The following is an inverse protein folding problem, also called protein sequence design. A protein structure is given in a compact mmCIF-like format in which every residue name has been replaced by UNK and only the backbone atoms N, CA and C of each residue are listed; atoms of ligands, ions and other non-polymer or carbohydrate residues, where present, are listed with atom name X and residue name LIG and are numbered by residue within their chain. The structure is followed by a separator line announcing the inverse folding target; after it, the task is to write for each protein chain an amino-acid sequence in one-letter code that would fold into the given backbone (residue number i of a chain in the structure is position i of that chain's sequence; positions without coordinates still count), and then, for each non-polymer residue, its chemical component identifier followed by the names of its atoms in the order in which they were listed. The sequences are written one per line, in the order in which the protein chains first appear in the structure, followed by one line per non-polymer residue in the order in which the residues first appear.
data_IF_862928958930
#
_entry.id   IF_862928958930
#
_cell.length_a   1.000
_cell.length_b   1.000
_cell.length_c   1.000
_cell.angle_alpha   90.00
_cell.angle_beta   90.00
_cell.angle_gamma   90.00
#
_symmetry.space_group_name_H-M   'P 1'
#
loop_
_entity.id
_entity.type
_entity.pdbx_description
1 polymer ?
#
# COMPACT_ATOMS: atom_id res chain seq x y z
N UNK A 1 -26.62 17.49 -4.54
CA UNK A 1 -25.71 15.96 -5.07
C UNK A 1 -25.01 15.20 -4.61
N UNK A 2 -25.57 14.05 -4.62
CA UNK A 2 -25.30 12.42 -4.04
C UNK A 2 -24.65 11.46 -4.87
N UNK A 3 -23.67 11.52 -5.53
CA UNK A 3 -22.82 10.33 -5.86
C UNK A 3 -22.59 9.21 -5.34
N UNK A 4 -23.27 8.13 -4.74
CA UNK A 4 -23.31 7.29 -3.77
C UNK A 4 -23.00 6.22 -4.17
N UNK A 5 -22.40 5.15 -4.43
CA UNK A 5 -22.36 3.43 -5.39
C UNK A 5 -23.59 2.45 -4.71
N UNK A 6 -24.06 2.02 -5.70
CA UNK A 6 -25.09 0.94 -4.92
C UNK A 6 -24.12 -0.10 -4.77
N UNK A 7 -25.16 -0.80 -4.00
CA UNK A 7 -24.49 -2.11 -3.02
C UNK A 7 -23.78 -2.91 -3.51
N UNK A 8 -24.44 -3.16 -5.13
CA UNK A 8 -23.36 -3.81 -5.83
C UNK A 8 -21.78 -3.63 -6.53
N UNK A 9 -22.11 -2.25 -6.48
CA UNK A 9 -20.74 -1.64 -7.45
C UNK A 9 -19.81 -1.50 -5.68
N UNK A 10 -20.02 -1.53 -4.38
CA UNK A 10 -19.93 -1.43 -3.82
C UNK A 10 -18.50 -2.90 -3.05
N UNK A 11 -19.33 -3.55 -3.68
CA UNK A 11 -19.26 -5.28 -3.55
C UNK A 11 -17.91 -5.87 -4.60
N UNK A 12 -18.31 -5.24 -5.47
CA UNK A 12 -16.91 -4.90 -6.71
C UNK A 12 -15.93 -4.48 -6.32
N UNK A 13 -16.14 -2.88 -6.20
CA UNK A 13 -15.19 -2.77 -5.65
C UNK A 13 -14.48 -2.86 -4.35
N UNK A 14 -15.02 -3.65 -3.09
CA UNK A 14 -14.21 -4.23 -2.32
C UNK A 14 -13.25 -5.09 -2.48
N UNK A 15 -14.24 -6.00 -2.97
CA UNK A 15 -13.48 -7.93 -3.74
C UNK A 15 -12.40 -7.00 -4.86
N UNK A 16 -12.33 -6.65 -5.62
CA UNK A 16 -11.09 -6.10 -6.42
C UNK A 16 -10.02 -5.40 -5.80
N UNK A 17 -10.43 -4.25 -4.77
CA UNK A 17 -9.11 -3.71 -3.61
C UNK A 17 -8.48 -4.61 -2.98
N UNK A 18 -9.33 -5.39 -1.98
CA UNK A 18 -8.67 -6.53 -1.35
C UNK A 18 -7.69 -7.76 -2.56
N UNK A 19 -8.01 -8.04 -3.48
CA UNK A 19 -7.12 -8.81 -4.35
C UNK A 19 -6.16 -8.18 -5.03
N UNK A 20 -6.33 -6.50 -5.32
CA UNK A 20 -5.06 -5.40 -5.64
C UNK A 20 -4.17 -5.72 -4.03
N UNK A 21 -4.38 -5.55 -3.07
CA UNK A 21 -4.05 -5.49 -1.97
C UNK A 21 -3.26 -6.81 -1.81
N UNK A 22 -3.44 -7.72 -1.79
CA UNK A 22 -3.08 -9.19 -1.92
C UNK A 22 -1.76 -9.19 -3.35
N UNK A 23 -1.95 -8.76 -4.14
CA UNK A 23 -1.14 -8.95 -5.61
C UNK A 23 0.21 -8.42 -4.63
N UNK A 24 1.20 -9.38 -5.24
CA UNK A 24 2.22 -9.30 -4.99
C UNK A 24 3.49 -8.69 -6.11
N UNK A 25 4.39 -7.60 -5.79
CA UNK A 25 5.37 -6.77 -6.53
C UNK A 25 6.50 -7.50 -6.30
N UNK A 26 7.73 -6.82 -7.25
CA UNK A 26 8.78 -7.92 -6.55
C UNK A 26 9.54 -6.37 -6.60
N UNK A 27 9.97 -6.01 -5.11
CA UNK A 27 10.74 -4.81 -4.89
C UNK A 27 12.22 -5.46 -5.18
N UNK A 28 12.69 -4.39 -6.17
CA UNK A 28 14.47 -4.42 -6.44
C UNK A 28 15.29 -4.27 -5.81
N UNK A 29 14.91 -3.29 -4.52
CA UNK A 29 16.09 -3.36 -3.32
C UNK A 29 15.80 -3.95 -2.41
N UNK A 30 15.09 -5.08 -2.01
CA UNK A 30 14.80 -6.22 -1.23
C UNK A 30 14.97 -7.03 -2.15
N UNK A 31 14.66 -7.28 -3.68
CA UNK A 31 15.25 -8.74 -4.19
C UNK A 31 14.29 -9.65 -3.78
N UNK A 32 13.02 -9.05 -3.18
CA UNK A 32 12.03 -10.36 -3.14
C UNK A 32 10.77 -9.31 -3.40
N UNK A 33 9.38 -10.91 -3.83
CA UNK A 33 7.96 -10.11 -4.09
C UNK A 33 7.61 -9.90 -2.55
N UNK A 34 6.97 -8.64 -2.44
CA UNK A 34 6.35 -7.87 -1.13
C UNK A 34 4.83 -7.83 -2.28
N UNK A 35 3.82 -8.26 -0.98
CA UNK A 35 2.50 -7.55 -1.27
C UNK A 35 1.91 -5.83 -1.41
N UNK A 36 1.49 -5.23 -1.70
CA UNK A 36 1.08 -4.30 -1.76
C UNK A 36 0.57 -3.86 -0.12
N UNK A 37 -0.20 -4.48 0.73
CA UNK A 37 0.18 -4.44 1.84
C UNK A 37 1.15 -4.55 2.84
N UNK A 38 2.14 -5.34 2.11
CA UNK A 38 3.45 -5.16 3.06
C UNK A 38 4.16 -3.61 2.89
N UNK A 39 3.85 -3.88 1.40
CA UNK A 39 4.75 -1.95 0.81
C UNK A 39 4.27 -1.28 2.07
N UNK A 40 3.06 -0.95 2.38
CA UNK A 40 1.84 -0.53 3.31
C UNK A 40 3.05 -0.77 4.74
N UNK A 41 3.06 -1.26 4.79
CA UNK A 41 3.57 -1.23 6.01
C UNK A 41 5.37 -1.20 6.87
N UNK A 42 5.73 -1.25 5.32
CA UNK A 42 7.15 -0.60 4.89
C UNK A 42 7.46 0.39 5.27
N UNK A 43 6.24 1.51 4.26
CA UNK A 43 6.44 2.60 4.97
C UNK A 43 5.93 3.23 6.60
N UNK A 44 4.86 2.79 6.83
CA UNK A 44 4.80 2.98 8.18
C UNK A 44 5.98 2.65 8.90
N UNK A 45 6.77 2.02 8.94
CA UNK A 45 7.80 1.66 9.78
C UNK A 45 9.08 2.91 9.21
N UNK A 46 8.88 3.64 8.66
CA UNK A 46 9.56 4.38 7.83
C UNK A 46 9.40 5.64 8.63
N UNK A 47 8.07 5.91 8.69
CA UNK A 47 7.20 7.17 9.32
C UNK A 47 7.37 6.93 10.90
N UNK A 48 7.45 5.88 11.77
CA UNK A 48 7.69 5.32 12.88
C UNK A 48 9.06 6.33 13.41
N UNK A 49 10.11 5.30 12.51
CA UNK A 49 11.45 5.52 12.75
C UNK A 49 11.86 7.48 12.76
N UNK A 50 11.06 7.91 11.66
CA UNK A 50 11.66 9.52 11.54
C UNK A 50 11.00 10.48 12.86
N UNK A 51 9.82 9.93 13.01
CA UNK A 51 9.20 10.19 14.41
C UNK A 51 9.70 9.85 15.49
N UNK A 52 10.53 8.65 15.81
CA UNK A 52 11.79 8.84 16.63
C UNK A 52 13.46 9.59 16.25
N UNK A 53 13.01 9.87 15.50
CA UNK A 53 14.52 10.66 15.29
C UNK A 53 15.99 9.72 14.94
N UNK A 54 15.31 8.50 14.40
CA UNK A 54 16.50 7.76 14.01
C UNK A 54 16.84 7.68 12.32
N UNK A 55 15.83 7.85 11.59
CA UNK A 55 16.13 8.15 10.32
C UNK A 55 15.23 9.26 9.54
N UNK A 56 15.70 10.15 8.66
CA UNK A 56 14.88 11.19 7.80
C UNK A 56 13.68 10.09 7.06
N UNK A 57 12.61 10.48 7.21
CA UNK A 57 11.33 9.94 5.88
C UNK A 57 12.10 10.10 4.99
N UNK A 58 12.22 9.28 3.71
CA UNK A 58 11.87 9.35 1.97
C UNK A 58 10.64 8.05 1.81
N UNK A 59 9.74 8.94 1.08
CA UNK A 59 8.89 8.44 0.78
C UNK A 59 8.87 7.17 -0.36
N UNK A 60 8.16 6.37 -0.05
CA UNK A 60 8.13 5.52 -1.35
C UNK A 60 8.17 6.06 -2.74
N UNK A 61 9.75 5.54 -3.78
CA UNK A 61 9.54 5.69 -4.94
C UNK A 61 9.10 4.39 -5.84
N UNK A 62 7.76 4.51 -6.00
CA UNK A 62 7.98 2.80 -6.96
C UNK A 62 8.26 3.21 -8.39
N UNK A 63 9.12 2.32 -8.68
CA UNK A 63 9.58 2.58 -9.88
C UNK A 63 8.88 1.68 -10.73
N UNK A 64 7.58 1.66 -11.09
CA UNK A 64 6.98 1.66 -11.72
C UNK A 64 6.27 2.62 -13.17
#
# INVERSE_FOLDING_TARGET
NCCLLNDNGKKIFTKEYDEKLKTTIEHKELGRKVSYQTLIRLELYKLEKHLIGEKEYKGLKMWW
#
